data_IF_331581383451
#
_entry.id   IF_331581383451
#
_cell.length_a   1.000
_cell.length_b   1.000
_cell.length_c   1.000
_cell.angle_alpha   90.00
_cell.angle_beta   90.00
_cell.angle_gamma   90.00
#
_symmetry.space_group_name_H-M   'P 1'
#
loop_
_entity.id
_entity.type
_entity.pdbx_description
1 polymer ?
#
# COMPACT_ATOMS: atom_id res chain seq x y z
N UNK A 1 -2.92 -6.83 -9.39
CA UNK A 1 -3.96 -7.76 -10.57
C UNK A 1 -3.13 -8.74 -11.29
N UNK A 2 -2.15 -9.77 -10.70
CA UNK A 2 -1.42 -10.68 -11.32
C UNK A 2 -1.98 -11.95 -10.25
N UNK A 3 -2.09 -11.59 -9.21
CA UNK A 3 -2.67 -12.19 -8.27
C UNK A 3 -4.25 -12.28 -7.09
N UNK A 4 -4.95 -13.07 -7.37
CA UNK A 4 -5.99 -13.13 -6.62
C UNK A 4 -5.87 -12.69 -5.29
N UNK A 5 -7.10 -12.81 -4.61
CA UNK A 5 -7.16 -12.01 -3.15
C UNK A 5 -6.73 -13.10 -2.05
N UNK A 6 -7.16 -14.42 -2.37
CA UNK A 6 -6.54 -15.28 -1.66
C UNK A 6 -5.38 -15.74 -1.58
N UNK A 7 -4.47 -15.60 -2.67
CA UNK A 7 -2.86 -15.91 -3.02
C UNK A 7 -2.04 -14.43 -2.24
N UNK A 8 -2.85 -12.62 -2.54
CA UNK A 8 -2.46 -11.73 -1.60
C UNK A 8 -2.03 -12.21 -0.52
N UNK A 9 -3.22 -12.76 0.15
CA UNK A 9 -3.37 -13.08 1.58
C UNK A 9 -2.43 -14.10 2.02
N UNK A 10 -1.95 -14.48 1.44
CA UNK A 10 -0.63 -15.78 1.90
C UNK A 10 0.95 -14.98 2.30
N UNK A 11 0.61 -13.63 1.34
CA UNK A 11 1.56 -12.92 0.74
C UNK A 11 1.68 -11.47 2.15
N UNK A 12 0.68 -11.57 3.11
CA UNK A 12 0.79 -10.39 4.00
C UNK A 12 1.60 -10.06 4.81
N UNK A 13 2.11 -9.11 4.97
CA UNK A 13 3.19 -8.80 6.23
C UNK A 13 2.80 -8.47 6.93
N UNK A 14 2.61 -8.56 8.95
CA UNK A 14 1.69 -7.96 9.79
C UNK A 14 2.80 -7.08 10.51
N UNK A 15 2.34 -6.06 10.98
CA UNK A 15 3.14 -5.43 12.02
C UNK A 15 4.35 -5.77 13.23
N UNK A 16 3.50 -6.90 13.43
CA UNK A 16 4.12 -7.49 14.91
C UNK A 16 5.60 -8.40 14.72
N UNK A 17 5.72 -8.46 13.03
CA UNK A 17 6.64 -9.14 12.41
C UNK A 17 8.01 -8.12 12.09
N UNK A 18 7.89 -6.99 12.69
CA UNK A 18 8.90 -5.65 11.46
C UNK A 18 10.20 -5.89 12.23
N UNK A 19 9.86 -6.21 14.07
CA UNK A 19 11.15 -6.21 14.86
C UNK A 19 11.86 -7.68 14.62
N UNK A 20 11.44 -8.98 14.65
CA UNK A 20 11.98 -10.05 14.07
C UNK A 20 13.00 -10.14 12.68
N UNK A 21 11.60 -9.86 11.91
CA UNK A 21 12.20 -9.37 10.40
C UNK A 21 13.00 -8.51 10.02
N UNK A 22 13.57 -7.72 10.89
CA UNK A 22 14.64 -6.76 10.78
C UNK A 22 15.43 -7.11 11.31
N UNK A 23 15.76 -7.87 12.20
CA UNK A 23 16.99 -8.37 12.30
C UNK A 23 17.29 -9.07 11.84
N UNK A 24 16.36 -10.13 11.72
CA UNK A 24 16.87 -11.63 10.85
C UNK A 24 17.30 -10.99 8.86
N UNK A 25 16.91 -9.69 8.69
CA UNK A 25 17.61 -9.74 7.38
C UNK A 25 18.50 -8.50 7.58
N UNK A 26 19.16 -8.06 8.54
CA UNK A 26 20.35 -7.31 8.84
C UNK A 26 21.06 -8.44 8.88
N UNK A 27 20.83 -9.48 9.51
CA UNK A 27 22.15 -10.54 9.54
C UNK A 27 22.51 -11.24 8.41
N UNK A 28 21.30 -10.93 7.72
CA UNK A 28 21.88 -11.57 6.22
C UNK A 28 22.16 -10.39 5.11
N UNK A 29 22.40 -9.27 5.10
CA UNK A 29 22.76 -8.44 4.64
C UNK A 29 21.82 -7.42 4.08
N UNK A 30 20.50 -7.52 4.58
CA UNK A 30 19.55 -6.65 4.29
C UNK A 30 19.35 -5.44 5.12
N UNK A 31 20.34 -4.59 4.94
CA UNK A 31 20.31 -3.29 6.31
C UNK A 31 19.09 -2.24 6.13
N UNK A 32 18.81 -1.53 4.87
CA UNK A 32 18.20 -0.76 4.73
C UNK A 32 17.39 -0.85 3.44
N UNK A 33 15.45 -0.46 4.28
CA UNK A 33 14.50 -1.01 3.73
C UNK A 33 13.73 -1.01 4.41
N UNK A 34 12.44 -0.74 3.41
CA UNK A 34 10.67 -0.96 4.63
C UNK A 34 10.03 -1.50 3.64
N UNK A 35 8.93 -2.07 4.52
CA UNK A 35 7.87 -2.68 3.78
C UNK A 35 6.60 -2.08 3.80
N UNK A 36 6.08 -2.19 3.08
CA UNK A 36 4.64 -1.98 2.55
C UNK A 36 3.69 -2.63 2.72
N UNK A 37 2.46 -3.20 3.63
CA UNK A 37 1.74 -3.68 3.27
C UNK A 37 0.05 -3.72 3.66
N UNK A 38 -0.50 -3.78 2.39
CA UNK A 38 -1.83 -3.64 2.90
C UNK A 38 -2.79 -4.45 2.18
N UNK A 39 -4.18 -4.85 2.26
CA UNK A 39 -5.63 -5.25 1.63
C UNK A 39 -4.95 -5.61 -0.26
N UNK A 40 -4.38 -4.82 -0.57
CA UNK A 40 -3.76 -4.78 -2.05
C UNK A 40 -2.54 -5.29 -3.03
N UNK A 41 -1.46 -4.62 -1.62
CA UNK A 41 -0.54 -4.74 -2.34
C UNK A 41 0.77 -5.52 -0.64
N UNK A 42 1.60 -5.63 -1.36
CA UNK A 42 2.98 -5.96 -0.78
C UNK A 42 4.12 -5.69 -1.19
N UNK A 43 4.70 -4.51 -0.90
CA UNK A 43 5.87 -3.78 -1.66
C UNK A 43 7.48 -3.77 -1.09
N UNK A 44 8.37 -4.39 -1.13
CA UNK A 44 9.31 -4.11 -0.78
C UNK A 44 10.64 -3.46 -1.21
N UNK A 45 11.02 -2.17 -0.06
CA UNK A 45 11.27 -0.98 -0.90
C UNK A 45 12.98 -1.28 -0.26
N UNK A 46 14.21 -0.85 -0.62
CA UNK A 46 15.06 -1.27 -0.29
C UNK A 46 16.76 -1.21 -0.90
N UNK A 47 17.88 -1.48 -0.53
CA UNK A 47 19.21 -2.22 -0.56
C UNK A 47 18.98 -3.74 -1.13
N UNK A 48 19.21 -4.23 -2.23
CA UNK A 48 19.86 -5.71 -2.05
C UNK A 48 20.65 -5.96 -2.95
N UNK A 49 21.25 -7.25 -3.00
CA UNK A 49 22.47 -7.29 -4.04
C UNK A 49 21.44 -8.03 -5.42
N UNK A 50 20.64 -8.81 -5.10
CA UNK A 50 19.57 -9.04 -6.14
C UNK A 50 18.15 -9.16 -5.60
N UNK A 51 17.04 -9.87 -6.50
CA UNK A 51 15.68 -9.69 -5.91
C UNK A 51 15.59 -11.42 -5.18
N UNK A 52 16.00 -12.22 -5.31
CA UNK A 52 16.45 -13.46 -5.01
C UNK A 52 16.87 -13.54 -3.05
N UNK A 53 17.60 -12.31 -2.93
CA UNK A 53 17.95 -12.19 -1.11
C UNK A 53 16.94 -11.20 -0.73
N UNK A 54 16.06 -10.79 -1.36
CA UNK A 54 14.73 -10.18 -0.75
C UNK A 54 13.77 -11.22 -0.78
N UNK A 55 13.50 -12.40 -2.00
CA UNK A 55 12.48 -13.02 -1.82
C UNK A 55 12.62 -14.15 -0.49
N UNK A 56 13.56 -14.71 -0.67
CA UNK A 56 13.93 -15.79 0.45
C UNK A 56 13.74 -15.68 1.84
N UNK A 57 14.13 -14.14 1.98
CA UNK A 57 14.21 -13.48 3.33
C UNK A 57 12.68 -13.10 3.85
N UNK A 58 11.93 -12.89 2.71
CA UNK A 58 10.28 -12.17 2.92
C UNK A 58 9.61 -13.96 3.27
N UNK A 59 9.62 -14.97 2.26
CA UNK A 59 9.16 -16.20 2.46
C UNK A 59 9.12 -16.37 3.44
N UNK A 60 10.07 -16.11 4.37
CA UNK A 60 10.46 -16.99 5.72
C UNK A 60 9.09 -16.65 6.36
N UNK A 61 9.03 -15.44 6.33
CA UNK A 61 7.59 -14.84 7.50
C UNK A 61 5.75 -14.59 6.49
N UNK A 62 6.00 -15.29 5.72
CA UNK A 62 4.74 -15.24 4.94
C UNK A 62 4.15 -17.02 4.86
N UNK A 63 2.95 -17.03 4.39
CA UNK A 63 2.42 -18.69 4.20
C UNK A 63 2.83 -19.28 3.26
N UNK A 64 3.13 -18.09 1.85
CA UNK A 64 3.68 -18.45 0.41
C UNK A 64 4.98 -18.53 0.39
N UNK A 65 5.47 -19.55 -0.79
CA UNK A 65 6.68 -19.78 -0.66
C UNK A 65 7.09 -19.15 -2.00
N UNK A 66 8.60 -19.20 -1.63
CA UNK A 66 9.45 -18.44 -2.83
C UNK A 66 9.31 -18.28 -4.06
N UNK A 67 8.45 -19.33 -4.38
CA UNK A 67 8.58 -19.87 -6.02
C UNK A 67 7.10 -19.67 -6.53
N UNK A 68 5.93 -19.49 -5.70
CA UNK A 68 4.70 -19.17 -5.47
C UNK A 68 4.75 -17.48 -5.46
N UNK A 69 5.46 -16.82 -4.95
CA UNK A 69 6.01 -15.32 -4.95
C UNK A 69 6.71 -14.64 -6.20
N UNK A 70 7.81 -15.65 -6.76
CA UNK A 70 8.26 -15.16 -7.69
C UNK A 70 7.40 -15.19 -9.20
N UNK A 71 6.41 -15.99 -9.39
CA UNK A 71 5.16 -16.38 -10.32
C UNK A 71 4.20 -14.26 -10.34
N UNK A 72 4.08 -13.73 -9.34
CA UNK A 72 3.60 -12.64 -9.26
C UNK A 72 4.06 -11.58 -8.68
N UNK A 73 5.39 -12.07 -8.11
CA UNK A 73 6.20 -10.47 -8.38
C UNK A 73 6.39 -9.79 -9.43
N UNK A 74 6.92 -8.46 -8.90
CA UNK A 74 7.52 -7.46 -10.58
C UNK A 74 8.59 -6.49 -9.55
N UNK A 75 9.91 -7.04 -10.41
CA UNK A 75 10.83 -6.21 -9.61
C UNK A 75 11.04 -4.66 -10.20
N UNK A 76 11.39 -4.04 -9.85
CA UNK A 76 11.80 -2.25 -10.69
C UNK A 76 13.04 -1.89 -9.63
N UNK A 77 14.04 -1.48 -10.47
CA UNK A 77 15.39 -0.93 -9.79
C UNK A 77 15.64 0.82 -10.60
N UNK A 78 16.33 0.80 -9.69
CA UNK A 78 16.98 2.52 -9.70
C UNK A 78 15.86 3.52 -10.21
N UNK A 79 15.88 4.19 -11.09
CA UNK A 79 14.73 5.30 -11.37
C UNK A 79 13.80 4.84 -11.17
N UNK A 80 13.35 3.60 -11.87
CA UNK A 80 12.15 2.97 -11.94
C UNK A 80 11.14 2.46 -10.44
N UNK A 81 12.05 2.31 -9.51
CA UNK A 81 11.87 2.42 -8.25
C UNK A 81 11.14 3.14 -7.54
N UNK A 82 11.74 4.31 -7.70
CA UNK A 82 11.63 5.68 -7.28
C UNK A 82 10.64 6.16 -7.96
N UNK A 83 10.13 5.90 -8.89
CA UNK A 83 9.22 6.31 -10.00
C UNK A 83 7.83 6.14 -9.67
N UNK A 84 7.47 4.58 -9.16
CA UNK A 84 6.92 4.05 -8.90
C UNK A 84 6.43 3.79 -7.24
N UNK A 85 7.39 4.28 -6.35
CA UNK A 85 6.95 4.45 -5.64
C UNK A 85 6.28 6.01 -5.09
N UNK A 86 6.57 7.02 -5.92
CA UNK A 86 5.76 8.54 -6.24
C UNK A 86 4.45 8.14 -6.81
N UNK A 87 4.45 7.42 -7.69
CA UNK A 87 3.20 7.05 -8.47
C UNK A 87 2.17 6.39 -7.15
N UNK A 88 2.70 5.17 -6.56
CA UNK A 88 1.68 4.69 -5.34
C UNK A 88 1.35 5.43 -4.43
N UNK A 89 2.43 6.75 -3.91
CA UNK A 89 2.16 7.93 -2.80
C UNK A 89 0.87 8.52 -3.17
N UNK A 90 1.09 8.56 -4.52
CA UNK A 90 -0.19 9.75 -5.44
C UNK A 90 -1.32 8.72 -5.36
N UNK A 91 -1.59 7.51 -5.01
CA UNK A 91 -2.96 6.93 -5.44
C UNK A 91 -2.75 6.70 -7.14
N UNK A 92 -1.67 6.76 -7.71
CA UNK A 92 -1.86 6.50 -9.38
C UNK A 92 -1.93 4.84 -9.71
N UNK A 93 -0.97 4.06 -8.72
CA UNK A 93 -1.09 3.17 -8.89
C UNK A 93 -2.39 2.03 -7.94
N UNK A 94 -3.57 2.69 -7.52
CA UNK A 94 -4.76 2.15 -6.94
C UNK A 94 -6.12 2.20 -7.56
N UNK A 95 -6.41 0.95 -7.06
CA UNK A 95 -7.75 0.44 -7.15
C UNK A 95 -8.57 1.49 -8.13
N UNK A 96 -9.04 2.09 -6.80
CA UNK A 96 -9.58 3.52 -7.07
C UNK A 96 -8.65 4.56 -7.42
N UNK A 97 -7.96 5.06 -8.64
CA UNK A 97 -7.14 6.46 -9.17
C UNK A 97 -7.29 7.43 -7.93
N UNK A 98 -6.45 7.46 -7.28
CA UNK A 98 -6.70 8.97 -6.86
C UNK A 98 -7.30 8.40 -5.09
N UNK A 99 -7.07 7.00 -4.76
CA UNK A 99 -6.92 7.11 -3.32
C UNK A 99 -5.88 7.44 -2.63
N UNK A 100 -5.92 8.54 -1.87
CA UNK A 100 -4.87 9.06 -0.73
C UNK A 100 -4.30 8.16 0.23
N UNK A 101 -5.15 7.12 0.57
CA UNK A 101 -5.08 6.68 1.86
C UNK A 101 -3.69 5.59 1.87
N UNK A 102 -2.99 5.23 1.25
CA UNK A 102 -2.10 4.47 0.49
C UNK A 102 -0.79 5.41 1.38
N UNK A 103 -0.73 7.22 1.06
CA UNK A 103 0.37 7.21 1.64
C UNK A 103 0.45 7.27 3.12
N UNK A 104 -0.82 7.71 3.95
CA UNK A 104 -0.77 7.29 5.16
C UNK A 104 -0.15 5.70 5.71
N UNK A 105 -0.43 5.05 4.93
CA UNK A 105 0.01 3.39 5.06
C UNK A 105 1.23 3.39 4.90
N UNK A 106 2.10 3.96 4.10
CA UNK A 106 3.51 4.23 3.30
C UNK A 106 4.00 5.13 4.54
N UNK A 107 3.71 5.68 5.08
CA UNK A 107 4.20 6.82 6.39
C UNK A 107 4.20 5.75 7.69
N UNK A 108 3.19 4.60 8.06
CA UNK A 108 3.23 3.80 9.22
C UNK A 108 4.19 3.06 9.38
N UNK A 109 4.24 2.26 7.91
CA UNK A 109 5.20 1.22 7.46
C UNK A 109 6.35 1.78 7.93
N UNK A 110 7.01 2.71 7.35
CA UNK A 110 8.28 3.50 7.22
C UNK A 110 8.19 3.50 8.47
N UNK A 111 8.08 4.26 9.18
CA UNK A 111 7.87 4.78 10.69
C UNK A 111 8.38 3.25 11.52
N UNK A 112 7.62 2.04 11.37
CA UNK A 112 7.71 1.56 12.20
C UNK A 112 9.21 0.66 11.88
N UNK A 113 9.70 0.20 10.70
CA UNK A 113 11.39 -0.09 10.15
C UNK A 113 12.07 1.13 10.36
N UNK A 114 11.85 2.07 10.80
CA UNK A 114 12.92 3.36 11.06
C UNK A 114 13.25 3.46 12.32
N UNK A 115 12.24 2.68 12.99
CA UNK A 115 12.53 2.26 14.41
C UNK A 115 13.39 1.32 14.61
N UNK A 116 13.21 0.68 13.89
CA UNK A 116 13.96 -0.93 14.51
C UNK A 116 15.41 -0.90 13.63
N UNK A 117 15.68 0.57 12.70
CA UNK A 117 16.84 0.97 12.56
C UNK A 117 16.99 0.77 10.79
N UNK A 118 16.15 0.17 10.52
CA UNK A 118 16.50 -0.32 8.71
C UNK A 118 16.33 0.79 8.09
N UNK A 119 16.79 2.12 7.87
CA UNK A 119 16.38 3.39 7.47
C UNK A 119 17.83 4.14 7.09
N UNK A 120 18.45 4.68 5.67
CA UNK A 120 19.20 5.71 5.64
C UNK A 120 18.93 7.00 5.69
N UNK A 121 20.05 7.66 5.55
CA UNK A 121 19.42 9.02 4.61
C UNK A 121 18.53 9.08 3.62
N UNK A 122 18.87 8.15 2.37
CA UNK A 122 18.46 8.26 1.52
C UNK A 122 17.01 7.80 1.56
N UNK A 123 16.34 6.80 2.01
CA UNK A 123 15.23 6.15 2.60
C UNK A 123 14.10 7.02 2.58
N UNK A 124 15.22 7.60 3.77
CA UNK A 124 14.21 8.94 4.40
C UNK A 124 13.99 10.31 3.76
N UNK A 125 14.61 10.73 2.94
CA UNK A 125 14.39 11.78 1.92
C UNK A 125 13.89 11.12 0.87
N UNK A 126 13.80 9.80 0.18
CA UNK A 126 12.48 9.76 -0.61
C UNK A 126 11.43 9.51 -0.42
N UNK A 127 10.95 8.89 1.22
CA UNK A 127 9.73 8.77 1.58
C UNK A 127 9.19 10.09 1.63
N UNK A 128 10.41 11.05 2.58
CA UNK A 128 9.60 12.48 2.48
C UNK A 128 9.29 13.12 1.07
N UNK A 129 10.06 12.80 0.05
CA UNK A 129 9.90 13.20 -1.14
C UNK A 129 8.33 13.21 -1.56
N UNK A 130 8.44 11.81 -1.91
CA UNK A 130 6.92 11.03 -2.01
C UNK A 130 5.85 11.43 -1.14
N UNK A 131 6.19 11.48 0.00
CA UNK A 131 4.87 12.59 0.64
C UNK A 131 4.03 14.08 0.16
N UNK A 132 5.78 14.76 -0.04
CA UNK A 132 5.97 16.16 -0.77
C UNK A 132 4.97 16.04 -2.10
N UNK A 133 5.20 15.04 -2.91
CA UNK A 133 4.81 15.03 -4.14
C UNK A 133 3.22 14.44 -4.16
N UNK A 134 2.90 13.83 -2.93
CA UNK A 134 1.39 13.11 -2.86
C UNK A 134 0.58 14.00 -2.39
N UNK A 135 1.10 14.92 -1.31
CA UNK A 135 0.47 16.37 -1.60
C UNK A 135 0.35 17.19 -2.37
N UNK A 136 1.29 17.55 -3.21
CA UNK A 136 1.26 18.15 -4.23
C UNK A 136 0.18 17.79 -5.49
N UNK A 137 0.30 16.54 -5.79
CA UNK A 137 -0.92 16.06 -6.72
C UNK A 137 -2.49 15.74 -6.32
N UNK A 138 -2.51 15.76 -4.91
CA UNK A 138 -3.62 16.09 -4.10
C UNK A 138 -4.64 17.78 -4.54
N UNK A 139 -3.70 18.56 -4.04
CA UNK A 139 -3.88 19.67 -3.78
C UNK A 139 -3.93 20.91 -5.15
N UNK A 140 -2.90 20.11 -6.23
CA UNK A 140 -2.78 20.82 -7.81
C UNK A 140 -3.27 19.91 -9.17
N UNK A 141 -4.15 19.01 -8.59
CA UNK A 141 -4.84 18.31 -9.28
C UNK A 141 -6.21 17.68 -9.26
N UNK A 142 -7.09 17.37 -10.17
CA UNK A 142 -8.93 17.33 -10.31
C UNK A 142 -8.65 15.35 -9.62
N UNK A 143 -7.33 15.08 -9.47
CA UNK A 143 -7.41 13.67 -9.31
C UNK A 143 -7.66 13.63 -7.21
N UNK A 144 -8.18 14.37 -7.12
CA UNK A 144 -9.05 13.96 -5.58
C UNK A 144 -10.18 14.58 -5.20
N UNK A 145 -10.82 15.12 -6.53
CA UNK A 145 -12.49 15.71 -6.31
C UNK A 145 -13.31 14.80 -5.73
N UNK A 146 -13.26 14.09 -4.43
CA UNK A 146 -14.29 13.57 -3.80
C UNK A 146 -14.38 12.39 -3.98
N UNK A 147 -14.12 11.99 -5.26
CA UNK A 147 -14.79 10.66 -6.25
C UNK A 147 -13.41 9.14 -5.53
N UNK A 148 -12.51 9.76 -4.85
CA UNK A 148 -11.55 9.13 -4.79
C UNK A 148 -11.81 7.91 -3.35
N UNK A 149 -12.91 7.84 -2.82
CA UNK A 149 -12.69 6.47 -1.81
C UNK A 149 -13.46 5.14 -1.75
N UNK A 150 -12.73 4.07 -1.53
CA UNK A 150 -14.14 2.99 -1.57
C UNK A 150 -15.46 3.35 -1.38
N UNK A 151 -15.51 4.55 -0.03
CA UNK A 151 -16.88 4.92 0.04
C UNK A 151 -18.12 5.80 -1.16
N UNK A 152 -17.33 6.50 -1.39
CA UNK A 152 -18.16 7.30 -2.75
C UNK A 152 -17.96 6.23 -3.55
N UNK A 153 -17.15 5.92 -4.28
CA UNK A 153 -17.67 4.74 -5.09
C UNK A 153 -18.93 3.80 -5.16
N UNK A 154 -18.78 3.06 -3.83
CA UNK A 154 -19.63 2.58 -3.31
C UNK A 154 -21.44 3.37 -3.69
N UNK A 155 -21.25 4.59 -3.27
CA UNK A 155 -22.81 4.78 -3.13
C UNK A 155 -23.01 5.19 -5.19
N UNK A 156 -21.74 5.95 -5.50
CA UNK A 156 -21.85 6.55 -7.11
C UNK A 156 -22.33 4.56 -7.24
N UNK A 157 -21.87 3.64 -7.60
CA UNK A 157 -22.27 2.76 -8.08
C UNK A 157 -24.03 2.59 -7.17
N UNK A 158 -24.29 2.52 -6.62
CA UNK A 158 -25.53 1.82 -6.04
C UNK A 158 -26.52 3.13 -6.81
N UNK A 159 -26.31 4.24 -6.69
CA UNK A 159 -26.96 5.27 -7.58
C UNK A 159 -27.10 5.32 -9.04
N UNK A 160 -26.14 5.17 -9.77
CA UNK A 160 -26.09 4.20 -10.92
C UNK A 160 -27.10 2.72 -11.74
N UNK A 161 -26.69 1.90 -10.21
CA UNK A 161 -27.83 1.21 -10.33
C UNK A 161 -29.18 0.98 -9.99
N UNK A 162 -29.45 1.55 -8.98
CA UNK A 162 -31.02 2.19 -8.21
C UNK A 162 -31.26 3.23 -8.72
N UNK A 163 -30.84 3.55 -9.09
CA UNK A 163 -31.54 5.56 -9.19
C UNK A 163 -31.19 6.24 -8.50
N UNK A 164 -31.89 7.18 -7.98
CA UNK A 164 -32.45 8.39 -7.46
C UNK A 164 -32.58 7.02 -6.16
N UNK A 165 -31.70 8.05 -5.09
CA UNK A 165 -32.19 7.18 -3.23
C UNK A 165 -32.68 7.83 -2.73
N UNK A 166 -33.34 9.18 -3.05
CA UNK A 166 -34.64 10.05 -2.19
C UNK A 166 -35.81 8.78 -1.65
N UNK A 167 -35.96 8.65 -0.68
CA UNK A 167 -37.42 7.58 -0.19
C UNK A 167 -36.79 6.19 0.06
N UNK A 168 -35.31 5.83 -0.69
CA UNK A 168 -35.33 4.77 -0.54
C UNK A 168 -34.59 4.26 1.09
N UNK A 169 -35.12 2.96 2.07
CA UNK A 169 -34.34 2.90 3.11
C UNK A 169 -33.02 1.81 2.62
N UNK A 170 -32.07 2.35 3.16
CA UNK A 170 -30.79 1.57 2.80
C UNK A 170 -30.41 1.11 4.33
N UNK A 171 -30.29 0.13 4.92
CA UNK A 171 -29.43 -0.48 5.78
C UNK A 171 -27.29 -0.70 5.70
N UNK A 172 -26.92 0.02 6.39
CA UNK A 172 -25.60 -0.07 6.53
C UNK A 172 -24.95 -1.01 7.10
N UNK A 173 -24.31 -2.03 7.32
CA UNK A 173 -23.96 -2.92 8.75
C UNK A 173 -22.24 -2.68 8.27
N UNK A 174 -22.11 -2.10 9.52
CA UNK A 174 -20.72 -1.51 9.82
C UNK A 174 -20.68 -0.54 10.24
N UNK A 175 -19.84 0.46 11.14
CA UNK A 175 -19.37 1.38 11.57
C UNK A 175 -18.00 2.01 11.75
N UNK A 176 -17.03 0.91 10.80
CA UNK A 176 -15.80 1.22 10.91
C UNK A 176 -15.58 2.47 9.75
N UNK A 177 -14.60 2.80 9.75
CA UNK A 177 -14.05 4.55 8.71
C UNK A 177 -14.71 4.39 7.38
N UNK A 178 -14.93 2.73 7.07
CA UNK A 178 -15.88 3.04 4.96
C UNK A 178 -16.91 3.26 5.32
N UNK A 179 -17.67 2.58 6.56
CA UNK A 179 -19.15 2.39 6.94
C UNK A 179 -19.59 3.88 7.47
N UNK A 180 -18.95 4.47 7.97
CA UNK A 180 -18.90 5.90 8.27
C UNK A 180 -19.00 6.67 7.11
N UNK A 181 -17.75 7.07 6.32
CA UNK A 181 -17.82 7.56 5.15
C UNK A 181 -18.78 7.26 4.00
N UNK A 182 -19.42 6.50 3.58
CA UNK A 182 -20.27 5.45 3.19
C UNK A 182 -22.07 6.70 3.23
N UNK A 183 -22.31 6.53 5.05
CA UNK A 183 -23.20 7.17 5.59
C UNK A 183 -23.19 8.78 4.96
N UNK A 184 -21.93 8.90 5.27
CA UNK A 184 -21.83 10.69 4.87
C UNK A 184 -22.17 11.04 3.18
N UNK A 185 -21.92 9.88 2.30
CA UNK A 185 -21.95 10.21 0.87
C UNK A 185 -23.22 9.84 0.31
N UNK A 186 -24.38 9.19 0.78
CA UNK A 186 -25.32 8.86 0.58
C UNK A 186 -26.60 10.39 1.15
#
# INVERSE_FOLDING_TARGET
EKADAITRGKFTFFPEQVATFTEDSKSNGLENFFIVSTCNRTEFYGFAENEDQIVEQYCKYTEGNADEFRQFMMVKEGEEAISHLFRVSSGLESQILGDFDIIGQIKIWFSRFKKQGASNAFLERLVNTAIQISKKVKNETFLSNGSASVAYSAVNFIQATQGNLVGKNILLYGIGKIGRNTCANL
#
